data_IF_372560876166
#
_entry.id   IF_372560876166
#
_cell.length_a   1.000
_cell.length_b   1.000
_cell.length_c   1.000
_cell.angle_alpha   90.00
_cell.angle_beta   90.00
_cell.angle_gamma   90.00
#
_symmetry.space_group_name_H-M   'P 1'
#
loop_
_entity.id
_entity.type
_entity.pdbx_description
1 polymer ?
#
# COMPACT_ATOMS: atom_id res chain seq x y z
N UNK A 1 12.46 -1.46 22.30
CA UNK A 1 12.27 -0.34 21.15
C UNK A 1 12.82 -1.04 20.10
N UNK A 2 12.50 -1.61 19.16
CA UNK A 2 13.10 -2.27 17.73
C UNK A 2 12.48 -0.52 17.03
N UNK A 3 13.70 -0.12 17.30
CA UNK A 3 14.12 1.40 15.93
C UNK A 3 14.26 0.42 14.40
N UNK A 4 13.11 1.02 13.87
CA UNK A 4 13.13 0.67 12.01
C UNK A 4 14.49 1.29 11.74
N UNK A 5 15.17 0.72 11.08
CA UNK A 5 16.20 1.31 10.31
C UNK A 5 15.93 2.86 9.71
N UNK A 6 17.07 3.41 9.91
CA UNK A 6 17.04 5.09 9.07
C UNK A 6 16.41 4.76 8.20
N UNK A 7 15.43 5.51 7.80
CA UNK A 7 14.31 5.11 6.29
C UNK A 7 15.36 5.79 5.03
N UNK A 8 15.33 4.75 4.36
CA UNK A 8 16.13 6.36 3.17
C UNK A 8 14.70 6.81 2.08
N UNK A 9 15.29 7.89 1.88
CA UNK A 9 14.23 8.65 1.65
C UNK A 9 13.00 7.91 0.33
N UNK A 10 13.15 6.94 -0.30
CA UNK A 10 12.89 5.85 -0.90
C UNK A 10 12.31 4.88 -0.61
N UNK A 11 12.41 4.74 0.71
CA UNK A 11 11.50 3.78 1.58
C UNK A 11 10.09 4.04 1.70
N UNK A 12 9.64 2.63 1.02
CA UNK A 12 7.98 3.16 1.64
C UNK A 12 7.52 2.19 2.84
N UNK A 13 7.02 2.40 3.78
CA UNK A 13 6.60 1.73 5.12
C UNK A 13 5.08 1.49 4.78
N UNK A 14 4.61 0.53 5.00
CA UNK A 14 3.09 -0.22 5.03
C UNK A 14 2.70 -0.78 6.42
N UNK A 15 2.00 -0.27 7.07
CA UNK A 15 1.31 -0.85 8.30
C UNK A 15 -0.08 -1.24 7.83
N UNK A 16 -0.40 -2.62 8.40
CA UNK A 16 -1.06 -3.37 8.25
C UNK A 16 -1.69 -3.28 9.21
N UNK A 17 -2.99 -3.47 9.88
CA UNK A 17 -4.03 -3.87 10.76
C UNK A 17 -5.24 -4.03 10.78
N UNK A 18 -5.53 -5.19 11.64
CA UNK A 18 -7.28 -5.37 11.74
C UNK A 18 -7.87 -5.36 12.68
N UNK A 19 -9.08 -4.72 12.49
CA UNK A 19 -9.79 -3.95 13.85
C UNK A 19 -10.98 -5.23 13.69
N UNK A 20 -11.01 -5.81 15.31
CA UNK A 20 -12.68 -6.25 15.56
C UNK A 20 -13.52 -4.98 15.68
N UNK A 21 -13.74 -3.83 15.67
CA UNK A 21 -14.56 -2.92 15.76
C UNK A 21 -14.18 -1.83 14.99
N UNK A 22 -13.61 -0.58 15.39
CA UNK A 22 -13.69 1.29 15.14
C UNK A 22 -12.43 0.93 14.15
N UNK A 23 -12.36 1.01 13.07
CA UNK A 23 -11.87 1.50 11.73
C UNK A 23 -11.15 2.51 11.93
N UNK A 24 -11.72 3.76 12.34
CA UNK A 24 -11.17 5.25 12.46
C UNK A 24 -10.28 5.08 13.35
N UNK A 25 -10.57 4.36 14.82
CA UNK A 25 -9.57 4.09 15.34
C UNK A 25 -7.93 3.78 15.50
N UNK A 26 -8.37 2.56 14.38
CA UNK A 26 -7.32 2.07 14.14
C UNK A 26 -6.58 2.87 13.19
N UNK A 27 -7.23 3.25 12.32
CA UNK A 27 -6.59 4.32 11.34
C UNK A 27 -5.65 5.29 12.14
N UNK A 28 -5.90 5.84 12.86
CA UNK A 28 -5.29 7.05 13.99
C UNK A 28 -3.67 6.88 14.35
N UNK A 29 -4.16 5.47 15.37
CA UNK A 29 -3.12 4.69 15.49
C UNK A 29 -2.41 4.11 14.57
N UNK A 30 -2.36 3.55 13.41
CA UNK A 30 -1.69 3.74 12.53
C UNK A 30 -0.86 4.80 11.75
N UNK A 31 -1.81 6.15 11.75
CA UNK A 31 -0.81 7.22 11.60
C UNK A 31 0.25 8.05 12.57
N UNK A 32 -0.62 8.19 13.75
CA UNK A 32 0.57 8.10 14.68
C UNK A 32 1.58 7.42 14.56
N UNK A 33 1.63 6.04 14.45
CA UNK A 33 2.74 4.87 15.13
C UNK A 33 3.83 5.47 12.97
N UNK A 34 3.04 5.48 12.29
CA UNK A 34 4.23 5.69 11.20
C UNK A 34 4.49 7.01 11.15
N UNK A 35 4.20 8.17 11.99
CA UNK A 35 4.84 9.69 12.41
C UNK A 35 5.71 9.31 13.02
N UNK A 36 5.52 8.55 14.67
CA UNK A 36 6.78 8.27 15.56
C UNK A 36 7.96 7.65 14.65
N UNK A 37 7.43 6.87 14.00
CA UNK A 37 8.46 5.51 13.04
C UNK A 37 9.30 6.53 12.56
N UNK A 38 8.70 7.62 12.08
CA UNK A 38 9.33 8.37 10.52
C UNK A 38 10.11 9.60 10.54
N UNK A 39 9.31 10.54 11.77
CA UNK A 39 9.46 11.62 11.87
C UNK A 39 10.38 11.96 13.29
N UNK A 40 10.43 10.59 14.14
CA UNK A 40 11.41 10.67 15.41
C UNK A 40 10.78 11.09 16.42
N UNK A 41 9.32 11.43 16.48
CA UNK A 41 8.78 11.65 17.40
C UNK A 41 7.84 10.63 18.29
N UNK A 42 7.62 10.84 19.91
CA UNK A 42 6.55 9.96 20.28
C UNK A 42 5.26 9.60 19.90
N UNK A 43 4.52 8.91 19.73
CA UNK A 43 3.24 8.28 18.84
C UNK A 43 2.16 9.43 19.41
N UNK A 44 2.19 9.64 20.73
CA UNK A 44 0.90 10.94 21.68
C UNK A 44 1.36 11.84 20.96
N UNK A 45 2.66 12.48 20.46
CA UNK A 45 2.77 13.97 19.61
C UNK A 45 2.48 13.84 18.57
N UNK A 46 2.04 12.82 17.97
CA UNK A 46 1.65 13.12 16.48
C UNK A 46 0.58 13.31 16.23
N UNK A 47 0.39 14.43 15.48
CA UNK A 47 -0.97 15.20 14.63
C UNK A 47 -1.64 14.45 13.68
N UNK A 48 -2.53 13.89 13.65
CA UNK A 48 -3.45 13.49 12.61
C UNK A 48 -4.39 14.53 12.32
N UNK A 49 -4.31 14.77 10.76
CA UNK A 49 -5.35 15.67 10.25
C UNK A 49 -5.57 15.16 8.80
N UNK A 50 -6.23 16.18 8.14
CA UNK A 50 -6.31 16.05 6.55
C UNK A 50 -5.98 17.52 6.31
N UNK A 51 -5.19 17.28 5.08
CA UNK A 51 -5.20 18.76 4.14
C UNK A 51 -6.12 19.18 3.41
N UNK A 52 -6.38 20.38 2.73
CA UNK A 52 -7.18 20.69 1.94
C UNK A 52 -7.14 20.05 0.94
N UNK A 53 -8.35 19.13 0.50
CA UNK A 53 -8.83 18.31 -0.06
C UNK A 53 -9.00 16.67 0.34
N UNK A 54 -8.89 16.86 1.57
CA UNK A 54 -9.53 15.42 2.39
C UNK A 54 -8.32 14.59 2.39
N UNK A 55 -7.19 14.93 2.10
CA UNK A 55 -6.11 13.73 2.12
C UNK A 55 -5.68 13.67 3.50
N UNK A 56 -5.39 12.79 4.37
CA UNK A 56 -4.76 12.73 5.46
C UNK A 56 -3.28 13.32 5.98
N UNK A 57 -3.16 13.50 6.45
CA UNK A 57 -2.10 14.64 7.19
C UNK A 57 -1.17 13.93 8.07
N UNK A 58 0.12 14.00 8.23
CA UNK A 58 0.91 13.82 9.52
C UNK A 58 1.84 14.58 9.91
N UNK A 59 1.40 15.06 10.99
CA UNK A 59 2.72 16.10 11.17
C UNK A 59 3.47 15.82 12.56
N UNK A 60 4.19 16.56 12.86
CA UNK A 60 5.25 16.63 14.33
C UNK A 60 4.96 17.79 14.53
N UNK A 61 4.92 18.39 16.02
CA UNK A 61 5.39 20.09 16.59
C UNK A 61 6.30 20.62 15.84
N UNK A 62 7.37 20.00 15.49
CA UNK A 62 8.39 20.99 14.58
C UNK A 62 7.88 21.54 13.35
N UNK A 63 6.16 20.93 13.29
CA UNK A 63 6.13 21.40 11.85
C UNK A 63 6.50 20.31 10.22
N UNK A 64 7.10 19.23 10.60
CA UNK A 64 7.49 18.19 9.64
C UNK A 64 6.29 17.44 9.59
N UNK A 65 6.24 17.46 7.92
CA UNK A 65 4.83 16.59 7.70
C UNK A 65 5.53 15.90 7.15
N UNK A 66 4.70 14.29 7.20
CA UNK A 66 4.67 12.98 6.69
C UNK A 66 4.15 12.87 5.48
N UNK A 67 3.76 12.41 4.06
CA UNK A 67 3.20 12.11 3.25
C UNK A 67 2.62 10.95 2.89
N UNK A 68 1.68 10.54 3.66
CA UNK A 68 0.72 9.23 4.15
C UNK A 68 -0.13 9.00 3.18
N UNK A 69 -0.68 8.06 2.84
CA UNK A 69 -2.09 7.08 2.23
C UNK A 69 -2.82 6.11 3.40
N UNK A 70 -3.80 6.07 3.05
CA UNK A 70 -4.73 5.06 4.04
C UNK A 70 -5.86 4.42 2.84
N UNK A 71 -5.98 3.29 2.90
CA UNK A 71 -6.97 2.47 2.30
C UNK A 71 -7.48 1.43 3.27
N UNK A 72 -9.04 1.16 3.25
CA UNK A 72 -9.52 0.22 4.03
C UNK A 72 -10.37 -0.92 3.23
N UNK A 73 -10.51 -2.19 3.84
CA UNK A 73 -11.31 -3.03 3.46
C UNK A 73 -11.91 -4.02 4.41
N UNK A 74 -13.08 -4.09 4.75
CA UNK A 74 -13.51 -5.06 5.49
C UNK A 74 -13.19 -5.28 7.06
N UNK A 75 -12.90 -5.10 7.97
CA UNK A 75 -11.53 -5.21 9.24
C UNK A 75 -10.60 -5.17 9.05
N UNK A 76 -9.85 -4.48 7.79
CA UNK A 76 -8.19 -4.05 7.46
C UNK A 76 -8.10 -2.72 7.14
N UNK A 77 -6.87 -2.23 7.96
CA UNK A 77 -6.84 -0.92 7.52
C UNK A 77 -5.47 -0.89 7.31
N UNK A 78 -5.06 -0.24 6.06
CA UNK A 78 -3.68 -0.53 5.81
C UNK A 78 -3.39 1.14 5.67
N UNK A 79 -2.32 1.73 5.91
CA UNK A 79 -0.65 2.67 6.08
C UNK A 79 0.09 3.07 5.41
N UNK A 80 0.40 3.32 4.65
CA UNK A 80 1.40 3.53 3.88
C UNK A 80 1.83 5.07 3.81
N UNK A 81 3.07 5.55 4.15
CA UNK A 81 4.28 6.61 4.21
C UNK A 81 5.29 6.20 3.76
N UNK A 82 5.91 7.58 3.75
CA UNK A 82 7.76 7.58 2.30
C UNK A 82 7.48 9.24 3.30
N UNK A 83 8.53 8.99 3.52
CA UNK A 83 9.79 10.60 3.79
C UNK A 83 9.93 11.37 2.48
N UNK A 84 10.10 10.36 1.50
CA UNK A 84 10.99 11.14 0.25
C UNK A 84 9.84 11.78 -0.74
N UNK A 85 8.42 12.03 -0.70
CA UNK A 85 7.42 12.43 -1.24
C UNK A 85 6.22 11.62 -1.21
N UNK A 86 5.32 11.91 -2.37
CA UNK A 86 3.69 11.63 -2.35
C UNK A 86 3.82 9.69 -2.77
N UNK A 87 2.59 9.30 -1.92
CA UNK A 87 2.49 7.86 -1.37
C UNK A 87 1.29 7.82 -1.54
N UNK A 88 1.07 6.39 -2.45
CA UNK A 88 -0.83 5.80 -2.56
C UNK A 88 -0.71 4.21 -2.03
N UNK A 89 -1.73 4.33 -1.02
CA UNK A 89 -1.93 3.05 -1.52
C UNK A 89 -3.68 2.22 -1.45
N UNK A 90 -3.86 1.42 -1.78
CA UNK A 90 -4.98 0.64 -1.98
C UNK A 90 -4.72 -1.11 -1.81
N UNK A 91 -5.90 -1.16 -0.55
CA UNK A 91 -6.44 -2.88 -0.61
C UNK A 91 -7.72 -3.47 -0.72
N UNK A 92 -7.94 -3.89 -0.99
CA UNK A 92 -8.89 -5.36 -1.87
C UNK A 92 -8.77 -6.61 -1.34
N UNK A 93 -10.16 -6.81 -1.11
CA UNK A 93 -9.83 -8.55 -0.69
C UNK A 93 -10.50 -9.15 -2.13
N UNK A 94 -9.99 -10.68 -2.25
CA UNK A 94 -10.04 -11.16 -3.04
C UNK A 94 -11.30 -11.48 -2.95
N UNK A 95 -11.87 -11.71 -4.22
CA UNK A 95 -13.51 -11.76 -4.13
C UNK A 95 -14.07 -12.31 -5.63
N UNK A 96 -15.25 -12.87 -5.80
CA UNK A 96 -15.97 -13.18 -6.95
C UNK A 96 -16.39 -12.10 -7.95
N UNK A 97 -15.88 -11.48 -9.11
CA UNK A 97 -16.64 -10.31 -9.60
C UNK A 97 -16.96 -10.27 -11.02
N UNK A 98 -17.81 -9.81 -11.71
CA UNK A 98 -17.45 -10.12 -13.18
C UNK A 98 -16.71 -9.18 -14.08
N UNK A 99 -15.54 -9.73 -13.55
CA UNK A 99 -14.13 -8.57 -13.75
C UNK A 99 -13.96 -8.64 -15.00
N UNK A 100 -14.62 -8.86 -16.76
CA UNK A 100 -14.59 -8.62 -17.94
C UNK A 100 -15.67 -7.86 -18.17
N UNK A 101 -16.64 -7.59 -17.52
CA UNK A 101 -18.33 -6.48 -17.58
C UNK A 101 -17.61 -5.10 -17.42
N UNK A 102 -16.76 -5.76 -15.64
CA UNK A 102 -16.30 -4.38 -15.11
C UNK A 102 -15.37 -3.52 -15.97
N UNK A 103 -14.20 -4.23 -16.47
CA UNK A 103 -13.18 -3.90 -17.20
C UNK A 103 -13.63 -3.37 -18.54
N UNK A 104 -14.60 -3.92 -19.81
CA UNK A 104 -15.21 -2.72 -20.67
C UNK A 104 -15.63 -1.76 -19.79
N UNK A 105 -16.51 -1.58 -19.18
CA UNK A 105 -16.99 -0.86 -18.98
C UNK A 105 -16.08 0.60 -18.25
N UNK A 106 -15.05 0.01 -17.57
CA UNK A 106 -14.45 1.57 -16.87
C UNK A 106 -12.78 1.50 -17.22
N UNK A 107 -12.25 0.34 -18.10
CA UNK A 107 -11.04 0.37 -18.11
C UNK A 107 -10.41 1.09 -19.08
N UNK A 108 -9.22 1.18 -19.81
CA UNK A 108 -8.73 1.30 -21.15
C UNK A 108 -9.04 -0.03 -21.46
N UNK A 109 -9.35 0.05 -22.97
CA UNK A 109 -9.54 -0.83 -24.15
C UNK A 109 -8.38 -2.25 -24.23
N UNK A 110 -7.30 -1.72 -24.34
CA UNK A 110 -6.68 -2.43 -24.14
C UNK A 110 -6.45 -3.35 -22.88
N UNK A 111 -6.30 -2.89 -22.03
CA UNK A 111 -5.98 -3.76 -20.64
C UNK A 111 -7.25 -4.21 -20.40
N UNK A 112 -8.54 -4.19 -21.01
CA UNK A 112 -10.33 -4.70 -21.01
C UNK A 112 -9.72 -5.90 -21.72
N UNK A 113 -9.21 -5.89 -23.20
CA UNK A 113 -8.37 -6.65 -23.90
C UNK A 113 -7.82 -8.11 -23.56
N UNK A 114 -6.65 -7.35 -22.57
CA UNK A 114 -5.59 -7.95 -21.65
C UNK A 114 -6.39 -8.64 -21.07
N UNK A 115 -7.43 -8.36 -20.17
CA UNK A 115 -7.80 -8.48 -19.15
C UNK A 115 -8.67 -10.34 -19.40
N UNK A 116 -9.62 -9.99 -20.90
CA UNK A 116 -10.90 -10.91 -21.47
C UNK A 116 -9.73 -11.98 -22.06
N UNK A 117 -8.80 -12.13 -22.77
CA UNK A 117 -7.83 -12.77 -22.90
C UNK A 117 -7.25 -13.94 -21.82
N UNK A 118 -7.45 -13.61 -20.33
CA UNK A 118 -6.87 -14.21 -19.23
C UNK A 118 -7.48 -15.34 -18.97
N UNK A 119 -6.99 -16.59 -18.02
CA UNK A 119 -7.37 -17.51 -17.54
C UNK A 119 -8.78 -17.31 -17.08
N UNK A 120 -10.02 -17.59 -16.90
CA UNK A 120 -10.98 -17.33 -15.96
C UNK A 120 -10.56 -17.43 -14.10
N UNK A 121 -9.90 -18.29 -13.98
CA UNK A 121 -9.28 -18.38 -12.55
C UNK A 121 -8.53 -17.34 -11.90
N UNK A 122 -7.78 -17.22 -13.22
CA UNK A 122 -7.21 -15.42 -12.67
C UNK A 122 -7.23 -14.22 -12.73
N UNK A 123 -8.81 -13.83 -13.71
CA UNK A 123 -9.09 -13.11 -14.21
C UNK A 123 -9.69 -11.82 -13.01
N UNK A 124 -10.61 -12.34 -12.45
CA UNK A 124 -10.88 -11.67 -10.95
C UNK A 124 -9.59 -11.27 -10.06
N UNK A 125 -8.62 -12.11 -10.21
CA UNK A 125 -7.27 -11.51 -9.01
C UNK A 125 -6.83 -10.23 -10.09
N UNK A 126 -6.59 -10.20 -11.45
CA UNK A 126 -6.11 -9.66 -11.99
C UNK A 126 -7.03 -8.24 -12.17
N UNK A 127 -8.21 -8.49 -12.40
CA UNK A 127 -9.37 -7.31 -12.03
C UNK A 127 -8.75 -6.37 -10.84
N UNK A 128 -8.23 -7.30 -10.13
CA UNK A 128 -8.37 -6.39 -8.46
C UNK A 128 -6.84 -6.04 -8.31
N UNK A 129 -5.80 -6.02 -9.23
CA UNK A 129 -4.52 -5.66 -9.38
C UNK A 129 -4.90 -4.51 -9.92
N UNK A 130 -5.11 -4.68 -11.07
CA UNK A 130 -5.71 -3.39 -11.95
C UNK A 130 -6.46 -2.41 -11.34
N UNK A 131 -7.39 -2.47 -10.49
CA UNK A 131 -8.20 -1.79 -9.66
C UNK A 131 -7.15 -1.27 -8.86
N UNK A 132 -6.97 -1.67 -7.63
CA UNK A 132 -5.47 -1.31 -6.85
C UNK A 132 -4.68 -0.50 -7.11
N UNK A 133 -3.83 -0.93 -8.40
CA UNK A 133 -3.13 -0.02 -8.83
C UNK A 133 -3.67 1.55 -9.32
N UNK A 134 -4.59 1.26 -9.71
CA UNK A 134 -5.00 2.36 -9.90
C UNK A 134 -5.96 3.72 -9.29
N UNK A 135 -6.41 2.90 -8.21
CA UNK A 135 -6.49 3.96 -6.93
C UNK A 135 -5.58 3.95 -6.32
N UNK A 136 -4.26 3.61 -6.03
CA UNK A 136 -2.94 3.61 -5.34
C UNK A 136 -2.21 4.95 -6.39
N UNK A 137 -2.52 4.92 -7.38
CA UNK A 137 -1.67 5.91 -8.19
C UNK A 137 -2.77 7.15 -8.02
N UNK A 138 -3.82 7.11 -8.13
CA UNK A 138 -4.34 8.37 -7.81
C UNK A 138 -4.45 8.55 -6.52
N UNK A 139 -4.10 7.81 -5.82
CA UNK A 139 -4.01 8.37 -4.09
C UNK A 139 -2.94 9.19 -3.66
N UNK A 140 -1.79 8.12 -4.84
CA UNK A 140 -0.68 9.27 -4.68
C UNK A 140 -0.03 10.51 -5.92
N UNK A 141 -1.22 10.73 -6.69
CA UNK A 141 -1.68 11.79 -7.30
C UNK A 141 -2.66 12.67 -6.78
N UNK A 142 -3.06 12.43 -5.94
CA UNK A 142 -4.12 13.61 -5.02
C UNK A 142 -5.25 13.98 -6.02
N UNK A 143 -5.21 12.59 -7.03
CA UNK A 143 -6.40 12.92 -7.98
C UNK A 143 -7.98 12.25 -7.99
N UNK A 144 -6.71 10.94 -6.76
CA UNK A 144 -8.12 9.96 -6.90
C UNK A 144 -8.75 9.44 -8.30
N UNK A 145 -9.63 8.89 -8.62
CA UNK A 145 -10.05 8.45 -10.03
C UNK A 145 -10.39 9.59 -10.81
N UNK A 146 -10.40 10.34 -10.58
CA UNK A 146 -10.98 11.78 -10.98
C UNK A 146 -10.25 12.20 -12.41
N UNK A 147 -10.67 12.56 -13.27
CA UNK A 147 -9.47 12.89 -14.63
C UNK A 147 -9.47 11.92 -15.47
N UNK A 148 -10.18 10.67 -15.77
CA UNK A 148 -9.87 9.74 -16.28
C UNK A 148 -8.98 8.47 -15.70
N UNK A 149 -8.87 8.96 -14.26
CA UNK A 149 -8.17 7.74 -13.51
C UNK A 149 -8.17 6.16 -13.84
N UNK A 150 -9.69 5.60 -13.76
CA UNK A 150 -9.85 4.60 -14.16
C UNK A 150 -9.42 4.31 -15.59
N UNK A 151 -9.59 4.68 -16.94
CA UNK A 151 -8.88 4.66 -17.71
C UNK A 151 -7.38 4.77 -18.11
N UNK A 152 -6.58 5.30 -16.93
CA UNK A 152 -5.07 5.12 -16.64
C UNK A 152 -4.67 3.65 -17.50
N UNK A 153 -3.47 3.54 -17.94
CA UNK A 153 -3.05 2.49 -18.08
C UNK A 153 -2.47 2.06 -17.19
N UNK A 154 -2.06 0.67 -16.49
CA UNK A 154 -1.64 0.28 -15.48
C UNK A 154 -0.04 -0.58 -16.40
N UNK A 155 1.05 -1.13 -15.72
CA UNK A 155 2.01 -1.92 -15.90
C UNK A 155 1.14 -3.27 -15.78
N UNK A 156 1.22 -4.38 -17.02
CA UNK A 156 0.62 -5.63 -16.57
C UNK A 156 0.70 -6.21 -15.77
N UNK A 157 -0.49 -6.92 -14.50
CA UNK A 157 -0.22 -7.57 -13.49
C UNK A 157 1.49 -8.42 -13.17
N UNK A 158 1.24 -9.48 -13.89
CA UNK A 158 2.10 -10.88 -14.72
C UNK A 158 3.04 -10.13 -14.93
N UNK A 159 4.04 -8.70 -15.27
CA UNK A 159 5.33 -8.54 -15.57
C UNK A 159 6.56 -8.50 -15.01
N UNK A 160 7.15 -9.38 -14.96
CA UNK A 160 8.27 -9.72 -13.89
C UNK A 160 9.29 -8.21 -13.79
N UNK A 161 10.73 -8.57 -12.87
CA UNK A 161 11.24 -7.28 -12.70
C UNK A 161 10.88 -6.82 -11.83
N UNK A 162 10.93 -5.23 -11.74
CA UNK A 162 10.65 -4.33 -10.57
C UNK A 162 9.93 -5.00 -9.50
N UNK A 163 9.53 -4.26 -8.13
CA UNK A 163 8.44 -4.53 -7.48
C UNK A 163 7.64 -3.73 -8.07
N UNK A 164 7.85 -2.17 -7.89
CA UNK A 164 7.27 -1.02 -8.33
C UNK A 164 8.14 -0.43 -9.86
N UNK A 165 7.07 -0.64 -10.85
CA UNK A 165 7.36 -0.28 -12.28
C UNK A 165 6.70 0.94 -12.11
N UNK A 166 7.02 1.69 -13.83
CA UNK A 166 6.72 2.74 -14.01
C UNK A 166 5.28 2.69 -14.80
N UNK A 167 4.35 4.18 -14.17
CA UNK A 167 3.26 4.12 -15.25
C UNK A 167 3.41 4.39 -16.53
N UNK A 168 2.16 3.80 -17.21
CA UNK A 168 2.26 4.01 -18.82
C UNK A 168 1.72 5.64 -18.86
N UNK A 169 2.75 6.75 -19.63
CA UNK A 169 2.19 8.07 -19.31
C UNK A 169 1.85 8.94 -18.64
N UNK A 170 2.63 8.45 -17.61
CA UNK A 170 2.66 9.23 -16.07
C UNK A 170 4.48 9.02 -15.78
N UNK A 171 5.36 10.05 -16.27
CA UNK A 171 6.39 10.26 -15.96
C UNK A 171 6.90 10.55 -14.19
N UNK A 172 7.86 9.42 -13.72
CA UNK A 172 8.38 9.82 -12.30
C UNK A 172 6.93 8.93 -11.55
N UNK A 173 5.60 8.38 -12.00
CA UNK A 173 5.12 7.53 -11.31
C UNK A 173 5.62 6.01 -11.50
N UNK A 174 5.43 5.34 -10.03
CA UNK A 174 5.94 3.56 -10.10
C UNK A 174 4.92 3.48 -9.51
N UNK A 175 3.98 1.92 -9.82
CA UNK A 175 3.08 1.07 -8.50
C UNK A 175 3.58 -0.63 -8.67
N UNK A 176 3.07 -0.59 -8.27
CA UNK A 176 3.11 -2.31 -7.75
C UNK A 176 2.61 -3.51 -6.78
N UNK A 177 2.40 -4.61 -6.50
CA UNK A 177 1.82 -5.30 -5.78
C UNK A 177 2.99 -5.58 -4.58
N UNK A 178 3.03 -5.37 -3.23
CA UNK A 178 4.03 -5.99 -2.63
C UNK A 178 3.09 -7.48 -1.87
N UNK A 179 3.83 -8.28 -1.93
CA UNK A 179 3.47 -9.90 -1.18
C UNK A 179 2.88 -9.35 0.29
N UNK A 180 1.79 -9.58 0.25
CA UNK A 180 1.18 -9.86 1.54
C UNK A 180 0.29 -10.76 2.05
N UNK A 181 -0.86 -10.68 2.33
CA UNK A 181 -1.82 -11.96 3.10
C UNK A 181 -2.59 -12.04 1.45
N UNK A 182 -2.76 -13.68 2.20
CA UNK A 182 -3.12 -13.76 0.06
C UNK A 182 -4.83 -13.80 -0.18
N UNK A 183 -5.52 -13.20 1.21
CA UNK A 183 -6.78 -12.64 0.68
C UNK A 183 -7.08 -11.39 0.58
N UNK A 184 -5.58 -10.74 0.20
CA UNK A 184 -5.60 -9.31 0.09
C UNK A 184 -5.14 -9.05 -1.51
N UNK A 185 -5.48 -7.80 -2.05
CA UNK A 185 -4.75 -7.33 -3.03
C UNK A 185 -4.18 -6.03 -2.61
N UNK A 186 -2.97 -5.70 -2.60
CA UNK A 186 -2.29 -4.57 -1.87
C UNK A 186 -1.59 -4.05 -2.89
N UNK A 187 -2.17 -2.34 -3.75
CA UNK A 187 -0.85 -1.93 -4.54
C UNK A 187 0.04 -1.08 -3.33
N UNK A 188 0.44 -0.22 -3.94
CA UNK A 188 1.66 0.88 -3.36
C UNK A 188 2.34 1.53 -4.76
N UNK A 189 1.93 2.96 -4.59
CA UNK A 189 2.45 3.47 -5.80
C UNK A 189 3.19 5.02 -5.13
N UNK A 190 3.94 5.24 -5.74
CA UNK A 190 4.54 6.60 -5.47
C UNK A 190 5.08 7.24 -6.47
N UNK A 191 5.49 8.93 -6.46
CA UNK A 191 5.61 9.92 -6.88
C UNK A 191 6.99 10.50 -6.69
N UNK A 192 7.84 10.62 -7.87
CA UNK A 192 9.04 11.46 -8.37
C UNK A 192 10.27 10.61 -7.07
N UNK A 193 10.02 9.18 -7.13
CA UNK A 193 11.15 8.79 -6.49
C UNK A 193 12.71 8.43 -7.97
N UNK A 194 13.69 8.90 -6.95
CA UNK A 194 14.56 8.85 -7.80
C UNK A 194 15.43 8.00 -8.40
N UNK A 195 15.72 6.60 -7.72
CA UNK A 195 16.30 5.29 -7.47
C UNK A 195 14.95 4.31 -7.36
N UNK A 196 15.94 3.07 -6.96
CA UNK A 196 14.88 2.16 -6.44
C UNK A 196 14.09 1.94 -5.10
N UNK A 197 12.50 1.59 -5.40
CA UNK A 197 11.83 1.96 -4.08
C UNK A 197 11.79 0.75 -3.41
N UNK A 198 11.92 0.63 -1.98
CA UNK A 198 12.35 -0.43 -0.64
C UNK A 198 10.95 -0.09 -0.48
N UNK A 199 10.21 -1.25 -0.15
CA UNK A 199 8.87 -1.79 0.75
C UNK A 199 8.78 -2.76 1.36
N UNK A 200 8.25 -2.04 2.67
CA UNK A 200 9.13 -2.68 4.01
C UNK A 200 7.28 -2.81 4.38
N UNK A 201 6.96 -4.05 4.70
CA UNK A 201 5.39 -4.18 5.16
C UNK A 201 5.60 -4.79 6.44
N UNK A 202 4.92 -3.75 7.58
CA UNK A 202 4.79 -4.55 9.30
C UNK A 202 2.90 -5.03 9.53
N UNK A 203 3.37 -6.32 9.47
CA UNK A 203 1.93 -6.70 9.55
C UNK A 203 1.64 -7.20 10.98
N UNK A 204 0.58 -6.74 11.39
CA UNK A 204 0.35 -7.17 13.21
C UNK A 204 -0.71 -7.70 13.20
N UNK A 205 -0.43 -8.61 14.23
CA UNK A 205 -1.53 -10.08 14.50
C UNK A 205 -2.68 -9.09 15.05
N UNK A 206 -3.72 -9.25 14.85
CA UNK A 206 -5.00 -9.16 15.76
C UNK A 206 -4.51 -9.30 17.18
N UNK A 207 -4.96 -8.50 17.86
CA UNK A 207 -5.32 -8.93 19.46
C UNK A 207 -6.52 -10.03 19.48
N UNK A 208 -6.85 -10.82 19.03
CA UNK A 208 -8.34 -11.72 19.91
C UNK A 208 -8.23 -11.31 21.47
N UNK A 209 -9.00 -10.84 21.87
CA UNK A 209 -9.16 -10.66 23.06
C UNK A 209 -9.36 -11.73 24.31
N UNK A 210 -9.44 -13.11 23.74
CA UNK A 210 -9.57 -14.57 24.66
C UNK A 210 -8.43 -15.51 24.35
N UNK A 211 -6.98 -15.15 24.66
CA UNK A 211 -6.27 -15.98 25.45
C UNK A 211 -5.76 -15.54 26.45
N UNK A 212 -5.56 -15.45 27.81
CA UNK A 212 -4.76 -15.51 28.74
C UNK A 212 -4.23 -16.72 28.85
N UNK A 213 -2.76 -16.47 27.74
CA UNK A 213 -1.34 -17.42 28.53
C UNK A 213 -0.19 -16.27 28.26
N UNK A 214 0.39 -16.18 28.57
CA UNK A 214 1.96 -15.68 28.98
C UNK A 214 2.46 -16.79 27.65
N UNK A 215 2.50 -15.80 26.37
CA UNK A 215 3.96 -16.10 25.71
C UNK A 215 4.66 -14.63 25.08
N UNK A 216 5.62 -14.60 25.13
CA UNK A 216 6.43 -13.34 24.74
C UNK A 216 6.32 -12.79 23.49
N UNK A 217 6.07 -11.34 23.28
CA UNK A 217 5.91 -10.67 22.40
C UNK A 217 7.06 -11.03 21.85
N UNK A 218 6.44 -11.83 20.17
CA UNK A 218 6.55 -12.19 19.23
C UNK A 218 6.55 -10.94 18.32
N UNK A 219 6.93 -9.73 18.60
CA UNK A 219 7.28 -8.68 17.11
C UNK A 219 7.43 -9.40 15.71
N UNK A 220 6.44 -9.27 14.78
CA UNK A 220 6.76 -9.88 13.80
C UNK A 220 7.70 -8.88 13.03
N UNK A 221 8.67 -8.88 13.02
CA UNK A 221 10.02 -8.44 12.27
C UNK A 221 9.11 -8.17 10.96
N UNK A 222 9.12 -6.87 10.62
CA UNK A 222 8.74 -5.93 8.71
C UNK A 222 9.50 -7.29 7.85
N UNK A 223 8.23 -7.02 6.98
CA UNK A 223 9.38 -8.36 5.97
C UNK A 223 9.45 -7.13 5.43
N UNK A 224 11.20 -7.49 4.83
CA UNK A 224 11.52 -6.41 3.77
C UNK A 224 11.45 -6.70 2.26
N UNK A 225 10.82 -6.23 1.41
CA UNK A 225 10.82 -6.79 0.23
C UNK A 225 11.80 -6.21 -0.48
N UNK A 226 12.38 -6.44 -0.87
CA UNK A 226 13.76 -5.58 -1.68
C UNK A 226 13.18 -6.05 -3.21
N UNK A 227 13.08 -5.18 -4.08
CA UNK A 227 13.15 -5.04 -5.76
C UNK A 227 14.48 -4.78 -5.79
N UNK A 228 15.65 -6.23 -6.03
CA UNK A 228 16.72 -5.74 -6.69
C UNK A 228 16.83 -6.29 -8.22
N UNK A 229 17.51 -5.19 -9.04
CA UNK A 229 17.92 -5.38 -10.46
C UNK A 229 18.54 -7.35 -10.93
N UNK A 230 18.79 -7.85 -10.04
CA UNK A 230 18.92 -9.30 -10.22
C UNK A 230 18.02 -10.11 -10.02
N UNK A 231 17.32 -11.12 -10.83
CA UNK A 231 16.37 -12.19 -10.39
C UNK A 231 16.54 -12.75 -9.21
N UNK A 232 16.35 -12.83 -8.31
CA UNK A 232 16.26 -13.37 -6.73
C UNK A 232 15.33 -12.78 -6.12
N UNK A 233 13.67 -12.74 -5.86
CA UNK A 233 13.25 -13.05 -4.09
C UNK A 233 13.50 -13.73 -3.33
N UNK A 234 14.73 -13.14 -2.34
CA UNK A 234 14.70 -13.78 -1.30
C UNK A 234 13.77 -13.37 -0.38
N UNK A 235 12.92 -14.32 0.25
CA UNK A 235 12.32 -14.34 1.59
C UNK A 235 12.88 -14.75 2.52
N UNK A 236 13.72 -13.73 3.43
CA UNK A 236 14.07 -13.86 4.64
C UNK A 236 13.23 -14.53 5.45
N UNK A 237 12.52 -15.87 5.79
CA UNK A 237 11.98 -15.88 6.87
C UNK A 237 12.76 -16.39 7.86
N UNK A 238 13.28 -16.09 9.06
CA UNK A 238 13.67 -17.23 9.89
C UNK A 238 12.77 -17.84 10.79
N UNK A 239 12.97 -18.71 10.79
CA UNK A 239 12.21 -19.86 12.01
C UNK A 239 12.13 -19.00 13.82
#
# INVERSE_FOLDING_TARGET
>A
MNQLPVPGRDTVYVWTGRAAGDQWELTRRLLRRAGGALLGWPEAEIGVGRAPGGRPEVHADDGRTLPVSVSHVDGVVVVAARAGGPVGVDVERRRRLPATALARRWYDPDEAAWLAARDETGRELDFLRLWTAKEAVGKALGTGLRGGGLRRRMPAPDGGGELLRPVPGCPGVRVGHPAGDADLVLAVAVVGAAGPVEVVLEQRAGHDAASRSAVAERTSLPVVVRGSWSSRCRVRGRL
#
